data_IF_436520536493
#
_entry.id   IF_436520536493
#
_cell.length_a   1.000
_cell.length_b   1.000
_cell.length_c   1.000
_cell.angle_alpha   90.00
_cell.angle_beta   90.00
_cell.angle_gamma   90.00
#
_symmetry.space_group_name_H-M   'P 1'
#
loop_
_entity.id
_entity.type
_entity.pdbx_description
1 polymer ?
#
# COMPACT_ATOMS: atom_id res chain seq x y z
N UNK A 1 0.06 -5.79 -16.24
CA UNK A 1 1.34 -5.10 -17.20
C UNK A 1 1.69 -3.58 -16.75
N UNK A 2 0.30 -3.33 -17.84
CA UNK A 2 -0.07 -2.14 -18.58
C UNK A 2 -0.04 -0.79 -17.56
N UNK A 3 -0.60 -1.25 -16.41
CA UNK A 3 -1.07 -0.33 -15.38
C UNK A 3 0.36 0.75 -14.82
N UNK A 4 1.37 -0.35 -14.71
CA UNK A 4 2.49 0.26 -14.08
C UNK A 4 3.49 0.80 -15.23
N UNK A 5 3.15 0.65 -16.46
CA UNK A 5 4.17 0.93 -17.52
C UNK A 5 4.48 2.35 -17.92
N UNK A 6 5.42 2.56 -18.34
CA UNK A 6 5.55 3.97 -18.47
C UNK A 6 5.53 4.28 -19.45
N UNK A 7 4.78 3.95 -20.54
CA UNK A 7 4.01 4.01 -21.80
C UNK A 7 2.83 4.65 -21.33
N UNK A 8 2.43 5.69 -21.88
CA UNK A 8 0.87 6.27 -21.67
C UNK A 8 -0.02 5.82 -22.52
N UNK A 9 0.28 5.23 -23.15
CA UNK A 9 -0.52 4.59 -24.25
C UNK A 9 -1.16 3.45 -23.98
N UNK A 10 -0.51 2.44 -23.01
CA UNK A 10 -0.23 0.92 -22.35
C UNK A 10 -1.63 1.61 -21.31
N UNK A 11 -1.04 2.61 -20.62
CA UNK A 11 -1.83 3.16 -19.59
C UNK A 11 -2.93 3.08 -19.28
N UNK A 12 -3.80 4.27 -20.11
CA UNK A 12 -4.73 4.28 -20.66
C UNK A 12 -5.84 3.01 -21.35
N UNK A 13 -4.76 2.32 -21.79
CA UNK A 13 -5.74 0.59 -22.47
C UNK A 13 -5.59 0.12 -21.84
N UNK A 14 -4.87 -0.22 -20.63
CA UNK A 14 -5.14 -0.96 -19.29
C UNK A 14 -6.32 0.06 -18.67
N UNK A 15 -6.46 0.89 -18.19
CA UNK A 15 -7.39 1.39 -18.14
C UNK A 15 -8.78 1.26 -18.34
N UNK A 16 -8.93 1.67 -19.74
CA UNK A 16 -10.18 1.63 -20.60
C UNK A 16 -10.86 -0.27 -19.99
N UNK A 17 -9.76 -1.14 -20.55
CA UNK A 17 -10.11 -2.86 -20.00
C UNK A 17 -10.47 -2.66 -18.73
N UNK A 18 -9.56 -2.32 -18.00
CA UNK A 18 -10.50 -2.47 -16.13
C UNK A 18 -11.80 -2.20 -15.91
N UNK A 19 -12.01 -0.64 -16.51
CA UNK A 19 -13.29 -0.29 -16.63
C UNK A 19 -14.40 -1.21 -17.37
N UNK A 20 -14.13 -2.05 -18.33
CA UNK A 20 -14.80 -2.20 -18.78
C UNK A 20 -15.15 -3.74 -18.46
N UNK A 21 -14.57 -4.50 -17.96
CA UNK A 21 -14.37 -5.78 -17.38
C UNK A 21 -15.35 -5.58 -15.73
N UNK A 22 -14.78 -4.16 -15.24
CA UNK A 22 -15.46 -4.05 -13.95
C UNK A 22 -17.02 -3.73 -14.15
N UNK A 23 -17.11 -2.71 -14.97
CA UNK A 23 -18.67 -2.64 -15.88
C UNK A 23 -19.54 -3.98 -16.46
N UNK A 24 -18.81 -4.78 -16.56
CA UNK A 24 -19.45 -6.26 -16.95
C UNK A 24 -19.50 -6.70 -15.70
N UNK A 25 -18.96 -6.79 -14.69
CA UNK A 25 -19.11 -7.09 -13.29
C UNK A 25 -20.23 -6.73 -12.33
N UNK A 26 -20.08 -5.41 -12.45
CA UNK A 26 -21.41 -4.44 -12.29
C UNK A 26 -22.66 -5.56 -12.30
N UNK A 27 -22.99 -5.11 -14.06
CA UNK A 27 -24.24 -5.54 -14.36
C UNK A 27 -24.55 -7.03 -14.05
N UNK A 28 -23.58 -7.72 -14.08
CA UNK A 28 -23.46 -9.29 -13.37
C UNK A 28 -24.29 -9.54 -12.35
N UNK A 29 -24.06 -8.73 -11.52
CA UNK A 29 -24.47 -8.75 -10.00
C UNK A 29 -25.79 -7.96 -9.94
N UNK A 30 -26.01 -6.86 -10.59
CA UNK A 30 -27.47 -6.08 -10.51
C UNK A 30 -28.11 -7.71 -10.67
N UNK A 31 -27.87 -7.80 -11.81
CA UNK A 31 -28.90 -9.09 -12.25
C UNK A 31 -29.02 -10.72 -11.53
N UNK A 32 -27.56 -10.73 -10.72
CA UNK A 32 -27.98 -11.91 -10.23
C UNK A 32 -27.07 -11.52 -9.11
N UNK A 33 -26.85 -10.86 -8.07
CA UNK A 33 -26.52 -10.55 -6.57
C UNK A 33 -25.94 -11.57 -6.25
N UNK A 34 -24.64 -11.78 -5.51
CA UNK A 34 -23.64 -12.73 -4.98
C UNK A 34 -23.29 -12.19 -3.73
N UNK A 35 -22.54 -12.96 -2.77
CA UNK A 35 -22.34 -12.59 -1.47
C UNK A 35 -20.32 -11.92 -2.06
N UNK A 36 -20.53 -10.95 -2.64
CA UNK A 36 -19.40 -9.98 -2.56
C UNK A 36 -19.54 -8.85 -2.75
N UNK A 37 -18.53 -7.87 -2.66
CA UNK A 37 -18.29 -6.81 -2.72
C UNK A 37 -18.79 -5.85 -3.51
N UNK A 38 -18.72 -6.14 -4.40
CA UNK A 38 -19.16 -5.99 -6.12
C UNK A 38 -20.95 -5.14 -5.94
N UNK A 39 -21.27 -6.63 -5.48
CA UNK A 39 -23.28 -6.62 -4.80
C UNK A 39 -23.42 -5.64 -3.73
N UNK A 40 -22.35 -5.79 -3.38
CA UNK A 40 -22.60 -4.99 -1.45
C UNK A 40 -22.41 -3.20 -2.05
N UNK A 41 -21.32 -3.14 -3.13
CA UNK A 41 -21.44 -1.72 -3.54
C UNK A 41 -22.65 -0.82 -4.12
N UNK A 42 -23.34 -2.05 -4.79
CA UNK A 42 -24.21 -2.06 -5.62
C UNK A 42 -25.76 -1.57 -5.23
N UNK A 43 -25.62 -2.36 -4.27
CA UNK A 43 -27.06 -1.62 -2.99
C UNK A 43 -26.44 -0.69 -2.23
N UNK A 44 -25.60 -0.21 -2.13
CA UNK A 44 -25.23 1.26 -1.06
C UNK A 44 -26.30 1.94 -1.81
N UNK A 45 -26.73 3.05 -0.83
CA UNK A 45 -27.35 4.33 -0.84
C UNK A 45 -26.46 5.25 -0.64
N UNK A 46 -26.59 6.30 -1.53
CA UNK A 46 -25.95 7.97 -0.86
C UNK A 46 -26.33 8.91 -0.69
N UNK A 47 -26.63 9.75 0.13
CA UNK A 47 -27.79 10.56 0.60
C UNK A 47 -28.76 10.49 0.18
N UNK A 48 -29.75 8.72 0.57
CA UNK A 48 -31.08 8.61 0.29
C UNK A 48 -31.21 8.31 -1.16
N UNK A 49 -30.25 8.02 -1.86
CA UNK A 49 -30.42 7.47 -3.40
C UNK A 49 -29.54 6.21 -3.63
N UNK A 50 -30.15 5.42 -4.28
CA UNK A 50 -29.37 4.39 -5.18
C UNK A 50 -28.18 4.63 -5.31
N UNK A 51 -27.60 4.03 -5.58
CA UNK A 51 -25.91 3.82 -5.89
C UNK A 51 -26.01 3.47 -7.43
N UNK A 52 -25.66 4.54 -8.84
CA UNK A 52 -26.52 4.34 -10.23
C UNK A 52 -25.09 3.45 -10.54
N UNK A 53 -25.17 2.76 -11.85
CA UNK A 53 -23.54 2.23 -12.64
C UNK A 53 -22.12 3.13 -12.49
N UNK A 54 -22.78 4.43 -12.79
CA UNK A 54 -21.46 5.10 -12.90
C UNK A 54 -21.06 5.68 -11.58
N UNK A 55 -21.35 6.01 -10.14
CA UNK A 55 -20.63 5.60 -9.10
C UNK A 55 -20.42 4.70 -8.03
N UNK A 56 -21.33 3.45 -8.89
CA UNK A 56 -20.66 1.74 -8.68
C UNK A 56 -19.23 1.48 -9.07
N UNK A 57 -19.31 2.09 -10.52
CA UNK A 57 -18.21 1.94 -11.21
C UNK A 57 -16.93 2.56 -10.84
N UNK A 58 -16.93 3.68 -10.30
CA UNK A 58 -15.97 4.78 -9.89
C UNK A 58 -15.70 3.74 -8.51
N UNK A 59 -16.50 3.83 -7.46
CA UNK A 59 -15.80 2.88 -6.26
C UNK A 59 -15.29 1.96 -6.62
N UNK A 60 -15.59 0.71 -7.63
CA UNK A 60 -14.74 -0.76 -7.76
C UNK A 60 -13.63 -0.36 -8.20
N UNK A 61 -13.50 0.89 -9.42
CA UNK A 61 -12.15 1.10 -10.33
C UNK A 61 -11.17 1.99 -8.67
N UNK A 62 -12.06 2.56 -8.38
CA UNK A 62 -11.00 3.05 -7.05
C UNK A 62 -10.33 2.40 -5.93
N UNK A 63 -10.80 0.51 -6.01
CA UNK A 63 -11.13 0.19 -4.79
C UNK A 63 -10.45 -1.27 -5.73
N UNK A 64 -9.89 -1.58 -6.65
CA UNK A 64 -9.43 -1.81 -7.72
C UNK A 64 -8.15 -1.32 -7.68
N UNK A 65 -7.67 -0.10 -8.56
CA UNK A 65 -6.55 0.24 -8.42
C UNK A 65 -5.72 0.47 -7.35
N UNK A 66 -6.30 1.11 -6.45
CA UNK A 66 -6.00 1.15 -4.99
C UNK A 66 -5.31 -0.19 -4.09
N UNK A 67 -5.99 -1.05 -4.19
CA UNK A 67 -5.63 -2.45 -3.45
C UNK A 67 -4.44 -3.24 -4.07
N UNK A 68 -4.44 -3.01 -5.74
CA UNK A 68 -3.16 -3.84 -6.72
C UNK A 68 -1.42 -3.10 -6.20
N UNK A 69 -1.03 -1.96 -6.57
CA UNK A 69 0.23 -1.57 -6.45
C UNK A 69 0.61 -1.10 -4.98
N UNK A 70 0.04 -0.86 -4.26
CA UNK A 70 -0.14 -0.32 -2.25
C UNK A 70 0.57 -1.61 -1.83
N UNK A 71 -0.18 -2.76 -2.00
CA UNK A 71 0.14 -4.06 -1.06
C UNK A 71 1.20 -4.73 -1.43
N UNK A 72 1.28 -4.77 -3.10
CA UNK A 72 2.24 -5.40 -3.73
C UNK A 72 3.81 -4.79 -3.08
N UNK A 73 4.12 -3.37 -3.47
CA UNK A 73 4.87 -2.75 -2.92
C UNK A 73 5.59 -2.77 -1.84
N UNK A 74 4.61 -2.41 -0.45
CA UNK A 74 4.65 -2.74 1.14
C UNK A 74 5.28 -3.87 1.07
N UNK A 75 4.63 -5.43 0.49
CA UNK A 75 5.52 -6.52 0.96
C UNK A 75 6.70 -6.13 0.23
N UNK A 76 6.96 -5.87 -0.60
CA UNK A 76 8.35 -5.68 -1.55
C UNK A 76 9.51 -5.00 -0.47
N UNK A 77 8.47 -4.12 0.14
CA UNK A 77 9.54 -3.38 1.00
C UNK A 77 9.64 -3.97 1.90
N UNK A 78 9.21 -4.69 2.81
CA UNK A 78 9.21 -5.67 4.05
C UNK A 78 9.61 -6.92 3.46
N UNK A 79 9.83 -7.71 2.66
CA UNK A 79 11.04 -8.68 2.43
C UNK A 79 12.63 -8.14 1.82
N UNK A 80 12.49 -6.45 0.68
CA UNK A 80 13.74 -6.53 0.83
C UNK A 80 14.44 -6.11 2.24
N UNK A 81 13.83 -5.52 3.12
CA UNK A 81 14.42 -5.23 4.39
C UNK A 81 14.88 -6.51 5.20
N UNK A 82 14.34 -7.43 5.03
CA UNK A 82 14.83 -8.72 5.34
C UNK A 82 15.07 -9.55 4.77
N UNK A 83 15.76 -9.31 3.40
CA UNK A 83 16.80 -9.22 3.04
C UNK A 83 17.69 -9.04 2.87
N UNK A 84 17.94 -7.91 3.60
CA UNK A 84 18.95 -7.14 3.93
C UNK A 84 19.73 -7.64 5.71
N UNK A 85 18.86 -8.00 6.30
CA UNK A 85 18.83 -8.39 7.96
C UNK A 85 18.39 -9.37 8.40
N UNK A 86 19.10 -10.53 7.95
CA UNK A 86 19.60 -12.43 8.25
C UNK A 86 19.10 -12.02 9.93
N UNK A 87 19.57 -11.06 10.59
CA UNK A 87 19.76 -11.42 12.22
C UNK A 87 17.80 -11.17 12.24
N UNK A 88 17.39 -10.30 11.80
CA UNK A 88 16.08 -10.17 12.19
C UNK A 88 15.22 -11.38 11.41
N UNK A 89 15.44 -11.81 10.32
CA UNK A 89 14.70 -13.30 9.97
C UNK A 89 14.87 -14.32 10.80
N UNK A 90 16.07 -14.07 11.51
CA UNK A 90 16.05 -15.54 12.12
C UNK A 90 15.24 -15.06 13.70
N UNK A 91 15.38 -13.97 14.34
CA UNK A 91 14.33 -13.62 15.15
C UNK A 91 13.49 -13.73 14.83
N UNK A 92 12.34 -13.34 14.11
CA UNK A 92 11.22 -13.30 13.39
C UNK A 92 10.45 -14.87 13.61
N UNK A 93 11.63 -16.31 12.78
CA UNK A 93 11.12 -17.65 13.31
C UNK A 93 10.96 -17.99 14.21
N UNK A 94 12.21 -17.27 15.35
CA UNK A 94 12.45 -17.71 16.83
C UNK A 94 11.00 -17.35 17.48
N UNK A 95 10.65 -16.23 17.30
CA UNK A 95 9.39 -15.80 17.92
C UNK A 95 8.01 -14.83 16.65
N UNK A 96 7.85 -16.47 16.19
CA UNK A 96 6.51 -15.99 15.48
C UNK A 96 5.47 -14.84 15.73
N UNK A 97 4.94 -15.04 17.06
CA UNK A 97 4.40 -13.87 17.92
C UNK A 97 4.70 -12.52 17.26
N UNK A 98 5.61 -12.15 17.08
CA UNK A 98 6.18 -10.79 16.93
C UNK A 98 6.04 -10.49 15.67
N UNK A 99 5.68 -11.04 14.24
CA UNK A 99 5.67 -10.56 13.09
C UNK A 99 4.59 -9.72 12.94
N UNK A 100 3.70 -9.93 13.56
CA UNK A 100 2.43 -8.66 13.49
C UNK A 100 2.75 -7.42 13.70
N UNK A 101 3.36 -7.58 15.17
CA UNK A 101 4.12 -6.06 15.60
C UNK A 101 5.38 -5.50 14.40
N UNK A 102 5.89 -6.89 14.17
CA UNK A 102 7.52 -6.39 13.06
C UNK A 102 7.01 -5.66 12.48
N UNK A 103 5.88 -5.91 11.17
CA UNK A 103 5.01 -5.69 9.99
C UNK A 103 4.26 -4.26 10.39
N UNK A 104 3.92 -3.41 11.45
CA UNK A 104 3.51 -2.31 11.79
C UNK A 104 5.10 -1.62 11.20
N UNK A 105 5.59 -2.02 12.54
CA UNK A 105 7.43 -1.25 12.45
C UNK A 105 8.13 -1.00 10.39
N UNK A 106 7.82 -2.18 10.09
CA UNK A 106 8.70 -2.29 8.75
C UNK A 106 7.34 -1.18 7.85
N UNK A 107 6.10 -1.21 7.83
CA UNK A 107 5.21 -0.16 7.17
C UNK A 107 5.42 1.24 8.32
N UNK A 108 5.88 1.31 8.43
CA UNK A 108 6.44 2.80 9.23
C UNK A 108 7.51 2.91 8.66
N UNK A 109 8.29 2.08 8.69
CA UNK A 109 9.71 2.64 8.33
C UNK A 109 9.91 2.78 6.74
N UNK A 110 8.89 2.07 6.07
CA UNK A 110 8.55 2.02 4.37
C UNK A 110 7.36 2.63 4.07
N UNK A 111 6.61 3.31 4.12
CA UNK A 111 5.70 3.65 3.71
C UNK A 111 5.38 3.99 2.21
N UNK A 112 4.82 3.74 1.63
CA UNK A 112 4.87 3.87 0.40
C UNK A 112 4.14 4.40 -0.35
N UNK A 113 3.16 5.50 0.14
CA UNK A 113 1.99 6.15 -0.40
C UNK A 113 1.83 8.05 0.27
N UNK A 114 2.79 8.44 -0.62
CA UNK A 114 2.36 9.55 -0.50
C UNK A 114 1.12 10.13 -0.91
N UNK A 115 0.31 11.17 -0.98
CA UNK A 115 -0.67 11.04 -1.40
C UNK A 115 -1.06 13.11 -1.33
N UNK A 116 -1.40 12.96 -2.19
CA UNK A 116 -2.01 15.17 -2.66
C UNK A 116 -3.22 14.82 -2.32
N UNK A 117 -3.60 16.67 -1.93
CA UNK A 117 -4.38 16.80 -1.43
C UNK A 117 -4.53 18.57 -2.25
N UNK A 118 -6.10 18.96 -2.58
CA UNK A 118 -5.73 20.38 -3.36
C UNK A 118 -6.23 21.35 -2.24
N UNK A 119 -5.76 22.35 -1.81
CA UNK A 119 -6.26 23.38 -1.18
C UNK A 119 -7.41 23.96 -1.48
N UNK A 120 -8.48 24.27 -0.99
CA UNK A 120 -9.79 24.55 -0.93
C UNK A 120 -9.89 25.37 -0.64
N UNK A 121 -9.28 26.16 -0.05
CA UNK A 121 -9.56 27.98 0.02
C UNK A 121 -7.84 28.38 0.73
N UNK A 122 -7.90 29.77 0.68
CA UNK A 122 -6.86 30.61 0.67
C UNK A 122 -6.75 30.50 2.37
N UNK A 123 -5.53 30.32 2.61
CA UNK A 123 -4.70 29.71 4.09
C UNK A 123 -3.29 29.98 4.55
N UNK A 124 -2.70 30.48 5.87
CA UNK A 124 -1.76 30.72 6.07
C UNK A 124 -1.72 29.49 7.07
N UNK A 125 -0.80 28.48 7.06
CA UNK A 125 -0.16 27.72 7.57
C UNK A 125 1.34 27.75 8.04
N UNK A 126 1.79 27.98 9.26
CA UNK A 126 3.37 27.81 9.80
C UNK A 126 3.95 28.79 9.09
N UNK A 127 3.27 30.09 8.45
CA UNK A 127 3.98 30.99 7.94
C UNK A 127 4.04 30.88 6.48
N UNK A 128 3.40 29.60 5.91
CA UNK A 128 3.35 29.31 4.39
C UNK A 128 1.78 30.24 3.88
N UNK A 129 1.96 30.76 2.85
CA UNK A 129 0.78 31.25 2.08
C UNK A 129 0.25 30.16 1.24
N UNK A 130 -0.93 28.96 1.63
CA UNK A 130 -1.21 28.31 0.64
C UNK A 130 -2.50 29.49 -0.12
N UNK A 131 -2.78 28.89 -1.75
CA UNK A 131 -3.47 29.43 -2.41
C UNK A 131 -4.81 28.54 -2.44
N UNK A 132 -5.95 29.09 -2.85
CA UNK A 132 -7.19 27.84 -3.54
C UNK A 132 -6.67 27.50 -4.43
N UNK A 133 -6.39 25.81 -4.78
CA UNK A 133 -6.27 25.51 -6.06
C UNK A 133 -4.60 24.73 -5.85
N UNK A 134 -4.17 25.03 -4.99
CA UNK A 134 -2.51 24.33 -4.80
C UNK A 134 -2.90 22.91 -4.31
N UNK A 135 -1.67 22.55 -4.66
CA UNK A 135 -1.45 21.17 -4.25
C UNK A 135 -0.26 20.37 -3.13
N UNK A 136 -0.59 20.36 -2.31
CA UNK A 136 -0.38 20.13 -1.22
C UNK A 136 0.11 18.62 -1.28
N UNK A 137 1.31 18.05 -1.26
CA UNK A 137 2.11 16.78 -0.60
C UNK A 137 1.95 16.28 0.37
N UNK A 138 0.95 15.68 0.79
CA UNK A 138 1.44 15.01 2.52
C UNK A 138 2.20 13.91 2.13
N UNK A 139 3.31 13.49 2.52
CA UNK A 139 4.25 13.23 2.54
C UNK A 139 4.88 12.00 4.17
N UNK A 140 4.07 11.24 3.92
CA UNK A 140 3.44 9.86 4.97
C UNK A 140 4.94 9.32 4.86
N UNK A 141 5.71 8.69 3.75
CA UNK A 141 7.01 8.21 4.55
C UNK A 141 7.51 9.11 5.53
N UNK A 142 8.18 10.65 4.66
CA UNK A 142 9.13 11.46 5.56
C UNK A 142 8.39 11.49 6.98
N UNK A 143 6.67 11.69 7.13
CA UNK A 143 6.49 11.98 8.52
C UNK A 143 6.68 10.55 9.47
N UNK A 144 6.54 9.58 8.96
CA UNK A 144 6.94 8.34 9.72
C UNK A 144 8.30 8.08 10.07
N UNK A 145 9.24 8.91 9.70
CA UNK A 145 10.62 8.58 10.37
C UNK A 145 11.01 9.85 10.81
N UNK A 146 9.96 10.69 11.34
CA UNK A 146 10.52 12.13 11.87
C UNK A 146 10.84 11.63 13.34
N UNK A 147 12.02 12.18 13.81
CA UNK A 147 12.58 12.07 14.95
C UNK A 147 11.82 12.69 16.10
N UNK A 148 11.23 13.70 15.89
CA UNK A 148 10.16 14.48 17.21
C UNK A 148 9.41 13.34 17.87
N UNK A 149 8.94 12.42 16.58
CA UNK A 149 7.45 11.60 16.84
C UNK A 149 8.48 10.33 17.27
N UNK A 150 9.39 9.40 16.18
CA UNK A 150 10.13 8.42 16.37
C UNK A 150 11.56 8.33 16.36
N UNK A 151 11.27 8.04 17.81
CA UNK A 151 13.14 8.22 18.41
C UNK A 151 13.69 7.25 17.66
N UNK A 152 15.10 7.59 16.80
CA UNK A 152 15.94 6.57 16.07
C UNK A 152 15.04 6.18 14.35
N UNK A 153 14.29 7.44 14.23
CA UNK A 153 12.86 6.97 13.20
C UNK A 153 13.38 6.35 11.63
N UNK A 154 14.75 6.53 11.24
CA UNK A 154 15.28 6.19 10.25
C UNK A 154 15.62 4.52 10.36
N UNK A 155 15.93 3.73 11.58
CA UNK A 155 15.65 2.67 11.88
C UNK A 155 14.29 1.78 12.17
N UNK A 156 14.73 0.35 11.80
CA UNK A 156 13.47 -0.66 12.04
C UNK A 156 13.87 -1.13 13.61
N UNK A 157 12.84 -0.86 14.37
CA UNK A 157 13.15 -1.16 15.88
C UNK A 157 11.36 -2.40 16.45
N UNK A 158 11.79 -3.76 16.18
CA UNK A 158 10.68 -4.62 16.34
C UNK A 158 10.26 -5.17 17.77
N UNK A 159 10.97 -3.53 18.75
CA UNK A 159 10.70 -3.90 20.02
C UNK A 159 9.90 -2.56 20.58
N UNK A 160 9.61 -1.73 19.59
CA UNK A 160 9.06 -0.12 19.28
C UNK A 160 7.72 -0.06 20.63
N UNK A 161 8.02 0.20 21.68
CA UNK A 161 7.08 0.01 22.47
C UNK A 161 5.70 0.79 21.93
N UNK A 162 5.70 1.63 20.57
CA UNK A 162 4.02 2.43 20.33
C UNK A 162 4.83 2.58 18.98
N UNK A 163 3.61 2.14 17.94
CA UNK A 163 3.70 2.58 16.74
C UNK A 163 2.97 3.00 15.53
N UNK A 164 2.51 4.39 16.21
CA UNK A 164 1.43 4.88 16.27
C UNK A 164 1.56 5.97 14.86
N UNK A 165 1.98 4.55 13.40
CA UNK A 165 2.41 5.01 12.14
C UNK A 165 1.09 5.51 11.85
N UNK A 166 1.53 7.03 10.62
CA UNK A 166 0.46 7.18 9.71
C UNK A 166 0.11 6.79 7.84
N UNK A 167 1.04 5.75 8.16
CA UNK A 167 1.50 4.90 6.81
C UNK A 167 0.00 4.58 5.91
N UNK A 168 -0.89 4.78 6.57
CA UNK A 168 -2.34 4.33 5.91
C UNK A 168 -3.30 5.36 5.89
N UNK A 169 -2.47 6.77 6.25
CA UNK A 169 -3.57 8.10 6.40
C UNK A 169 -3.87 8.03 7.24
N UNK A 170 -4.72 9.28 7.43
CA UNK A 170 -5.68 9.14 9.15
C UNK A 170 -7.13 10.61 8.49
N UNK A 171 -7.77 10.61 9.80
CA UNK A 171 -8.96 11.03 9.29
C UNK A 171 -10.11 10.28 8.38
N UNK A 172 -11.23 11.15 8.00
CA UNK A 172 -11.95 10.48 6.80
C UNK A 172 -11.30 10.05 5.57
N UNK A 173 -10.39 10.21 5.32
CA UNK A 173 -9.50 9.49 4.30
C UNK A 173 -8.69 8.22 4.63
N UNK A 174 -8.60 7.61 5.67
CA UNK A 174 -7.86 6.57 6.20
C UNK A 174 -7.88 5.61 5.45
N UNK A 175 -7.10 4.83 5.21
CA UNK A 175 -6.67 3.66 3.96
C UNK A 175 -8.19 2.96 4.33
N UNK A 176 -9.24 2.36 3.59
CA UNK A 176 -10.28 1.58 3.90
C UNK A 176 -9.38 0.06 3.92
N UNK A 177 -8.63 -0.23 2.87
CA UNK A 177 -8.36 -1.63 2.96
C UNK A 177 -7.14 -2.03 3.80
N UNK A 178 -6.86 -1.08 5.06
CA UNK A 178 -6.14 -1.39 6.09
C UNK A 178 -5.69 -2.16 6.92
N UNK A 179 -6.99 -2.99 7.18
CA UNK A 179 -7.05 -4.25 7.55
C UNK A 179 -6.29 -5.22 6.93
N UNK A 180 -7.37 -5.77 5.81
CA UNK A 180 -6.63 -6.24 4.81
C UNK A 180 -5.47 -5.90 4.12
N UNK A 181 -5.03 -5.35 3.97
CA UNK A 181 -3.14 -5.37 3.79
C UNK A 181 -2.29 -5.76 4.92
N UNK A 182 -3.09 -5.62 6.33
CA UNK A 182 -2.10 -6.28 7.43
C UNK A 182 -2.00 -7.43 7.52
N UNK A 183 -3.31 -8.33 7.03
CA UNK A 183 -3.27 -9.90 6.73
C UNK A 183 -2.73 -10.01 5.91
N UNK A 184 -2.56 -9.27 4.63
CA UNK A 184 -1.82 -10.12 3.44
C UNK A 184 -0.55 -9.72 3.61
N UNK A 185 0.07 -8.77 4.18
CA UNK A 185 1.28 -8.66 4.33
C UNK A 185 1.78 -9.43 6.02
N UNK A 186 0.95 -10.06 7.03
CA UNK A 186 1.45 -10.92 8.17
C UNK A 186 1.40 -12.37 7.80
N UNK A 187 0.27 -12.59 6.88
CA UNK A 187 0.44 -14.49 5.83
C UNK A 187 1.48 -14.11 5.37
N UNK A 188 1.99 -12.95 4.30
CA UNK A 188 2.97 -13.34 3.10
C UNK A 188 4.32 -13.29 4.39
N UNK A 189 4.69 -12.53 5.90
CA UNK A 189 5.49 -12.92 6.22
C UNK A 189 5.84 -13.97 6.96
N UNK A 190 4.74 -14.68 7.44
CA UNK A 190 4.53 -15.80 7.88
C UNK A 190 5.07 -17.07 7.15
N UNK A 191 4.39 -16.87 5.65
CA UNK A 191 4.49 -18.14 5.23
C UNK A 191 6.04 -18.33 4.31
N UNK A 192 6.77 -16.91 4.07
CA UNK A 192 7.69 -16.69 3.93
C UNK A 192 9.08 -17.37 4.31
N UNK A 193 9.17 -16.79 5.46
CA UNK A 193 9.73 -17.21 6.67
C UNK A 193 9.82 -18.66 7.03
N UNK A 194 8.50 -19.13 7.35
CA UNK A 194 8.09 -21.04 7.39
C UNK A 194 8.96 -21.32 6.34
N UNK A 195 8.57 -21.03 5.28
CA UNK A 195 8.94 -22.06 3.99
C UNK A 195 10.74 -21.99 2.98
N UNK A 196 11.00 -20.65 3.55
CA UNK A 196 12.25 -20.16 2.97
C UNK A 196 13.43 -20.22 3.86
N UNK A 197 13.99 -21.00 3.39
CA UNK A 197 15.56 -20.77 4.20
C UNK A 197 16.07 -19.18 4.48
N UNK A 198 16.98 -18.95 4.86
CA UNK A 198 17.49 -17.40 5.29
C UNK A 198 17.91 -17.37 4.26
N UNK A 199 17.20 -15.99 3.13
CA UNK A 199 17.45 -15.32 2.15
C UNK A 199 17.89 -13.99 2.16
N UNK A 200 18.50 -13.61 0.78
CA UNK A 200 19.70 -12.19 0.76
C UNK A 200 19.12 -11.69 -0.50
N UNK A 201 19.50 -10.91 -0.59
CA UNK A 201 19.95 -9.29 -2.14
C UNK A 201 20.84 -10.40 -2.83
N UNK A 202 20.51 -10.53 -4.23
CA UNK A 202 21.73 -11.14 -4.73
C UNK A 202 22.39 -9.34 -4.89
N UNK A 203 23.89 -9.75 -4.93
CA UNK A 203 24.71 -8.85 -4.69
C UNK A 203 25.04 -8.00 -5.96
N UNK A 204 24.88 -9.14 -7.30
CA UNK A 204 25.23 -8.99 -8.53
C UNK A 204 24.04 -8.03 -9.38
N UNK A 205 23.22 -7.59 -8.38
CA UNK A 205 21.86 -7.19 -9.51
C UNK A 205 21.38 -5.85 -8.33
N UNK A 206 21.43 -4.70 -9.43
CA UNK A 206 20.81 -3.68 -8.04
C UNK A 206 19.76 -3.46 -8.22
N UNK A 207 19.29 -3.05 -7.04
CA UNK A 207 17.93 -2.89 -6.47
C UNK A 207 17.33 -1.61 -7.11
N UNK A 208 16.77 -1.24 -8.17
CA UNK A 208 16.23 0.12 -8.72
C UNK A 208 14.50 0.43 -7.92
N UNK A 209 14.59 1.62 -7.74
CA UNK A 209 13.77 2.20 -6.79
C UNK A 209 12.70 3.52 -7.20
N UNK A 210 11.73 3.29 -7.60
CA UNK A 210 10.61 4.64 -8.33
C UNK A 210 10.08 4.81 -7.77
N UNK A 211 10.36 6.29 -7.71
CA UNK A 211 9.08 7.41 -6.85
C UNK A 211 7.52 7.79 -7.87
N UNK A 212 6.34 8.39 -7.36
CA UNK A 212 5.56 8.18 -7.85
C UNK A 212 4.31 8.38 -7.10
N UNK A 213 3.52 8.08 -7.43
CA UNK A 213 1.90 7.93 -6.62
C UNK A 213 1.95 6.82 -5.23
N UNK A 214 3.14 6.02 -5.67
CA UNK A 214 3.40 4.56 -4.97
C UNK A 214 4.82 4.64 -5.05
N UNK A 215 5.57 4.51 -4.00
CA UNK A 215 7.29 4.29 -4.45
C UNK A 215 7.30 2.73 -4.31
N UNK A 216 8.06 2.39 -5.26
CA UNK A 216 8.11 1.20 -5.82
C UNK A 216 9.33 0.78 -5.81
N UNK A 217 9.72 -0.96 -5.78
CA UNK A 217 10.62 -1.54 -5.87
C UNK A 217 11.26 -2.25 -7.48
N UNK A 218 11.61 -1.72 -8.53
CA UNK A 218 11.21 -2.10 -10.04
C UNK A 218 11.88 -3.51 -9.57
N UNK A 219 13.09 -3.81 -9.29
CA UNK A 219 13.08 -5.18 -9.27
C UNK A 219 14.04 -5.42 -7.64
N UNK A 220 14.05 -7.08 -7.34
CA UNK A 220 14.39 -7.32 -6.36
C UNK A 220 15.19 -8.39 -6.84
N UNK A 221 16.08 -8.75 -7.52
CA UNK A 221 16.96 -9.81 -7.79
C UNK A 221 16.59 -10.96 -7.12
N UNK A 222 17.02 -11.94 -7.89
CA UNK A 222 16.31 -13.18 -7.34
C UNK A 222 16.94 -13.69 -5.90
N UNK A 223 16.08 -13.51 -4.75
CA UNK A 223 16.74 -14.33 -3.52
C UNK A 223 17.31 -15.59 -3.55
N UNK A 224 18.80 -15.74 -3.36
CA UNK A 224 19.24 -17.06 -3.08
C UNK A 224 19.01 -17.34 -1.66
N UNK A 225 18.06 -18.62 -2.01
CA UNK A 225 18.17 -19.51 -1.12
C UNK A 225 18.81 -20.31 -0.44
N UNK A 226 19.95 -20.43 0.27
CA UNK A 226 20.11 -22.12 0.73
C UNK A 226 18.84 -22.83 1.00
N UNK A 227 18.49 -23.87 0.25
CA UNK A 227 17.58 -24.92 0.89
C UNK A 227 18.24 -25.31 2.42
N UNK A 228 17.77 -25.37 3.40
CA UNK A 228 17.94 -26.37 4.16
C UNK A 228 18.19 -28.14 4.51
#
# INVERSE_FOLDING_TARGET
AGISSTDMQERIDAGRDARRLVGQCIRERRAKPKDDLITYITQLEVNGKPVDDELALSYCILLFFAGLDTVANAMAFCLRYLAMDQQLQQRLRDQPEKIPHAMEELLRRHAVAPVMRTIMKDETWRGFNLRAGDMALLNYPAANIDERVFQHGDMVDIDRERINHIAFGAGVHRCAGRHLARIEIVVLLEEVLKRMGTFRLDPEREVTMRGGSVLSIGSIGRATSKRA
#
